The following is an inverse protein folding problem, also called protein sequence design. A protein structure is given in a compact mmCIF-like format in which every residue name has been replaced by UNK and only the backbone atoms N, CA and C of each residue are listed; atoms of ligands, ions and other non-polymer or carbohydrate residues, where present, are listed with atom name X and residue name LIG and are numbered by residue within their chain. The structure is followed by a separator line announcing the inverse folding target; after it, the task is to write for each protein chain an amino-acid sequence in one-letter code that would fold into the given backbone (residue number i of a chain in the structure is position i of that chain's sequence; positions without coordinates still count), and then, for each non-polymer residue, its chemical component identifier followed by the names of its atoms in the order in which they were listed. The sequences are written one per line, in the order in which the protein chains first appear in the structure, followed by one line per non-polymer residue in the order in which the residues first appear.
data_IF_711264888507
#
_entry.id   IF_711264888507
#
_cell.length_a   1.000
_cell.length_b   1.000
_cell.length_c   1.000
_cell.angle_alpha   90.00
_cell.angle_beta   90.00
_cell.angle_gamma   90.00
#
_symmetry.space_group_name_H-M   'P 1'
#
loop_
_entity.id
_entity.type
_entity.pdbx_description
1 polymer ?
#
# COMPACT_ATOMS: atom_id res chain seq x y z
N UNK A 1 55.89 29.87 22.76
CA UNK A 1 55.34 30.63 21.61
C UNK A 1 55.42 30.12 19.98
N UNK A 2 54.03 29.51 19.74
CA UNK A 2 54.07 29.57 18.41
C UNK A 2 52.45 29.19 18.08
N UNK A 3 52.02 29.88 16.99
CA UNK A 3 50.46 30.14 16.70
C UNK A 3 49.22 29.36 16.41
N UNK A 4 48.22 29.23 16.79
CA UNK A 4 47.27 28.32 16.01
C UNK A 4 46.60 29.07 14.97
N UNK A 5 46.99 28.25 13.75
CA UNK A 5 46.69 28.36 12.68
C UNK A 5 45.10 27.78 12.56
N UNK A 6 44.36 28.82 12.47
CA UNK A 6 43.13 28.81 12.66
C UNK A 6 42.19 28.42 10.74
N UNK A 7 42.69 27.10 10.16
CA UNK A 7 41.97 27.07 8.85
C UNK A 7 40.75 27.29 8.58
N UNK A 8 40.50 28.45 7.84
CA UNK A 8 38.45 28.53 7.55
C UNK A 8 38.30 28.06 6.58
N UNK A 9 37.24 26.92 7.12
CA UNK A 9 36.81 26.07 5.86
C UNK A 9 35.68 26.99 4.80
N UNK A 10 36.25 27.32 3.55
CA UNK A 10 35.48 28.38 2.63
C UNK A 10 34.75 26.80 1.72
N UNK A 11 33.55 27.87 2.76
CA UNK A 11 31.80 26.83 1.97
C UNK A 11 32.09 27.36 0.36
N UNK A 12 32.26 26.72 -0.52
CA UNK A 12 32.15 27.14 -2.23
C UNK A 12 30.37 27.18 -2.35
N UNK A 13 30.69 28.65 -2.94
CA UNK A 13 29.00 28.48 -3.23
C UNK A 13 28.96 27.75 -4.21
N UNK A 14 27.68 27.09 -4.56
CA UNK A 14 26.71 26.47 -5.40
C UNK A 14 26.36 27.31 -6.66
N UNK A 15 26.64 27.04 -7.63
CA UNK A 15 26.55 27.88 -9.05
C UNK A 15 24.66 27.56 -9.05
N UNK A 16 24.10 28.21 -9.53
CA UNK A 16 22.85 28.13 -9.83
C UNK A 16 22.50 27.74 -11.22
N UNK A 17 22.10 26.54 -11.00
CA UNK A 17 21.85 26.18 -12.95
C UNK A 17 19.86 26.61 -13.12
N UNK A 18 19.81 27.91 -13.72
CA UNK A 18 18.82 28.60 -13.88
C UNK A 18 17.86 27.35 -14.64
N UNK A 19 19.24 27.02 -15.86
CA UNK A 19 18.18 26.87 -17.08
C UNK A 19 17.65 25.19 -16.55
N UNK A 20 18.52 24.49 -15.21
CA UNK A 20 17.58 23.44 -14.72
C UNK A 20 16.90 23.17 -14.20
N UNK A 21 16.55 24.50 -13.64
CA UNK A 21 15.37 25.09 -12.43
C UNK A 21 14.10 25.01 -13.58
N UNK A 22 14.71 25.81 -14.98
CA UNK A 22 13.56 26.18 -15.36
C UNK A 22 12.99 24.67 -16.26
N UNK A 23 13.50 23.83 -16.46
CA UNK A 23 13.34 22.88 -17.36
C UNK A 23 12.50 21.63 -16.39
N UNK A 24 12.95 21.95 -15.09
CA UNK A 24 11.83 20.94 -14.02
C UNK A 24 10.54 21.73 -13.90
N UNK A 25 10.08 23.08 -13.87
CA UNK A 25 9.37 23.51 -13.71
C UNK A 25 7.98 23.47 -14.85
N UNK A 26 8.89 23.73 -16.20
CA UNK A 26 8.22 23.24 -17.28
C UNK A 26 7.36 21.86 -17.34
N UNK A 27 8.48 20.49 -17.15
CA UNK A 27 8.23 19.09 -17.19
C UNK A 27 6.80 19.03 -15.92
N UNK A 28 7.25 19.46 -14.60
CA UNK A 28 6.35 19.55 -14.05
C UNK A 28 4.96 19.91 -14.78
N UNK A 29 5.07 21.22 -15.33
CA UNK A 29 3.71 21.52 -15.67
C UNK A 29 3.13 20.75 -17.20
N UNK A 30 3.52 20.66 -17.40
CA UNK A 30 3.28 20.05 -18.98
C UNK A 30 2.76 19.00 -18.15
N UNK A 31 3.59 17.72 -17.27
CA UNK A 31 3.01 16.88 -16.90
C UNK A 31 1.72 16.65 -16.35
N UNK A 32 1.68 17.57 -16.02
CA UNK A 32 -0.18 18.21 -14.73
C UNK A 32 -1.11 18.58 -15.96
N UNK A 33 -0.81 19.47 -17.21
CA UNK A 33 -1.05 19.39 -18.32
C UNK A 33 -2.29 18.20 -19.23
N UNK A 34 -0.60 17.29 -19.44
CA UNK A 34 -0.74 15.89 -20.34
C UNK A 34 -1.11 14.73 -19.26
N UNK A 35 -1.73 15.17 -18.41
CA UNK A 35 -2.13 14.16 -17.12
C UNK A 35 -3.53 13.76 -17.95
N UNK A 36 -3.07 11.80 -18.80
CA UNK A 36 -4.33 10.95 -19.30
C UNK A 36 -5.09 11.22 -17.99
N UNK A 37 -6.44 11.62 -18.20
CA UNK A 37 -7.47 11.37 -17.49
C UNK A 37 -7.78 9.68 -17.37
N UNK A 38 -7.89 9.34 -15.89
CA UNK A 38 -8.06 7.65 -15.38
C UNK A 38 -8.95 7.06 -16.03
N UNK A 39 -10.18 7.39 -17.26
CA UNK A 39 -11.02 6.94 -17.97
C UNK A 39 -10.35 6.62 -18.89
N UNK A 40 -9.15 7.24 -19.53
CA UNK A 40 -8.09 6.99 -20.65
C UNK A 40 -7.24 6.38 -20.26
N UNK A 41 -6.50 6.03 -19.29
CA UNK A 41 -5.69 4.74 -18.09
C UNK A 41 -6.08 3.89 -18.54
N UNK A 42 -7.06 3.53 -17.78
CA UNK A 42 -8.07 2.16 -17.79
C UNK A 42 -9.22 1.83 -18.53
N UNK A 43 -9.49 2.38 -19.77
CA UNK A 43 -10.13 2.21 -20.64
C UNK A 43 -9.33 0.96 -21.31
N UNK A 44 -10.41 0.12 -21.92
CA UNK A 44 -10.29 -1.60 -21.87
C UNK A 44 -10.56 -1.98 -23.37
N UNK A 45 -9.73 -2.50 -24.36
CA UNK A 45 -10.41 -3.63 -25.20
C UNK A 45 -10.85 -4.55 -25.00
N UNK A 46 -12.54 -4.82 -24.84
CA UNK A 46 -12.56 -6.20 -24.46
C UNK A 46 -11.90 -7.65 -25.16
N UNK A 47 -12.20 -7.29 -26.42
CA UNK A 47 -11.63 -8.46 -27.92
C UNK A 47 -9.98 -8.63 -27.29
N UNK A 48 -9.72 -7.43 -27.35
CA UNK A 48 -8.58 -7.95 -27.94
C UNK A 48 -7.38 -7.80 -26.58
N UNK A 49 -8.02 -7.70 -24.92
CA UNK A 49 -7.52 -7.71 -24.11
C UNK A 49 -6.43 -6.28 -23.42
N UNK A 50 -6.36 -5.43 -24.65
CA UNK A 50 -6.02 -4.44 -24.55
C UNK A 50 -5.77 -2.94 -24.32
N UNK A 51 -4.76 -2.34 -23.49
CA UNK A 51 -5.14 -0.81 -23.24
C UNK A 51 -4.65 0.20 -24.38
N UNK A 52 -5.72 0.75 -24.93
CA UNK A 52 -5.17 1.48 -26.46
C UNK A 52 -3.92 2.47 -25.89
N UNK A 53 -4.43 3.46 -24.42
CA UNK A 53 -3.27 4.17 -24.46
C UNK A 53 -1.68 3.85 -23.93
N UNK A 54 -1.80 2.48 -23.49
CA UNK A 54 -0.21 2.01 -23.29
C UNK A 54 0.38 0.89 -24.49
N UNK A 55 -0.94 0.39 -24.89
CA UNK A 55 -0.89 -0.83 -26.08
C UNK A 55 -0.93 -2.35 -25.37
N UNK A 56 -0.55 -2.09 -23.99
CA UNK A 56 0.09 -3.23 -23.64
C UNK A 56 -1.39 -4.16 -23.12
N UNK A 57 -0.98 -5.56 -23.08
CA UNK A 57 -1.86 -6.32 -22.76
C UNK A 57 -2.12 -7.12 -21.43
N UNK A 58 -3.77 -7.08 -20.72
CA UNK A 58 -3.97 -7.51 -19.74
C UNK A 58 -3.21 -8.75 -19.01
N UNK A 59 -2.22 -9.59 -17.91
CA UNK A 59 -1.83 -10.76 -17.88
C UNK A 59 -3.35 -12.09 -17.96
N UNK A 60 -2.78 -12.63 -18.60
CA UNK A 60 -3.96 -13.77 -19.00
C UNK A 60 -4.47 -13.95 -17.88
N UNK A 61 -4.03 -13.94 -16.43
CA UNK A 61 -5.04 -14.29 -14.91
C UNK A 61 -6.22 -13.56 -14.87
N UNK A 62 -5.82 -12.27 -15.37
CA UNK A 62 -7.03 -10.99 -15.23
C UNK A 62 -8.44 -11.65 -16.37
N UNK A 63 -8.01 -11.74 -17.64
CA UNK A 63 -8.64 -11.87 -18.35
C UNK A 63 -10.60 -12.90 -18.15
N UNK A 64 -10.14 -13.70 -17.22
CA UNK A 64 -11.60 -14.26 -16.85
C UNK A 64 -12.74 -13.12 -16.27
N UNK A 65 -11.81 -12.73 -15.41
CA UNK A 65 -12.57 -11.61 -14.26
C UNK A 65 -12.79 -10.66 -15.34
N UNK A 66 -12.37 -9.97 -16.30
CA UNK A 66 -12.92 -8.82 -16.96
C UNK A 66 -13.91 -9.25 -17.78
N UNK A 67 -14.35 -10.35 -18.42
CA UNK A 67 -15.32 -10.88 -18.96
C UNK A 67 -16.83 -11.11 -18.01
N UNK A 68 -16.49 -11.45 -16.83
CA UNK A 68 -17.59 -11.90 -15.88
C UNK A 68 -18.28 -11.18 -15.02
N UNK A 69 -17.35 -10.01 -14.42
CA UNK A 69 -17.26 -8.99 -13.20
C UNK A 69 -17.18 -7.78 -13.83
N UNK A 70 -17.43 -6.88 -13.13
CA UNK A 70 -17.92 -5.12 -13.26
C UNK A 70 -16.82 -4.49 -12.10
N UNK A 71 -16.53 -3.39 -12.86
CA UNK A 71 -15.81 -2.29 -11.98
C UNK A 71 -16.87 -1.45 -10.88
N UNK A 72 -16.10 -1.06 -10.07
CA UNK A 72 -16.60 -0.46 -8.61
C UNK A 72 -18.00 0.66 -9.29
N UNK A 73 -17.53 1.68 -10.15
CA UNK A 73 -18.10 2.34 -10.39
C UNK A 73 -18.92 2.26 -11.66
N UNK A 74 -18.96 1.17 -12.17
CA UNK A 74 -19.96 0.71 -12.92
C UNK A 74 -20.96 -0.11 -11.94
N UNK A 75 -20.93 -0.87 -11.32
CA UNK A 75 -21.88 -1.00 -10.08
C UNK A 75 -22.75 -0.36 -9.50
N UNK A 76 -22.28 1.02 -8.97
CA UNK A 76 -22.29 2.07 -8.54
C UNK A 76 -23.15 3.56 -9.30
N UNK A 77 -22.50 3.11 -10.65
CA UNK A 77 -23.30 3.98 -12.06
C UNK A 77 -25.14 3.15 -12.06
N UNK A 78 -24.97 1.51 -12.16
CA UNK A 78 -26.30 0.74 -12.00
C UNK A 78 -27.28 1.15 -10.80
N UNK A 79 -26.35 1.31 -9.56
CA UNK A 79 -27.61 1.32 -8.58
C UNK A 79 -28.33 3.11 -8.89
N UNK A 80 -29.44 3.34 -8.57
CA UNK A 80 -29.93 4.71 -8.46
C UNK A 80 -29.90 5.50 -7.46
N UNK A 81 -28.74 5.22 -6.81
CA UNK A 81 -27.42 6.18 -5.87
C UNK A 81 -28.30 7.66 -6.71
N UNK A 82 -29.19 8.31 -6.00
CA UNK A 82 -29.74 9.12 -6.71
C UNK A 82 -28.30 9.99 -5.95
N UNK A 83 -28.31 10.99 -7.23
CA UNK A 83 -27.70 12.42 -6.68
C UNK A 83 -28.57 13.34 -5.33
N UNK A 84 -28.66 13.15 -4.47
CA UNK A 84 -29.10 14.03 -3.22
C UNK A 84 -28.34 15.29 -3.35
N UNK A 85 -29.20 15.77 -4.11
CA UNK A 85 -28.64 16.99 -4.42
C UNK A 85 -28.18 17.87 -3.02
N UNK A 86 -27.08 17.46 -3.09
CA UNK A 86 -26.03 19.35 -2.28
C UNK A 86 -27.38 20.34 -2.43
N UNK A 87 -27.74 20.48 -1.13
CA UNK A 87 -28.60 22.05 -0.81
C UNK A 87 -27.73 23.01 -1.74
N UNK A 88 -28.35 24.08 -2.33
CA UNK A 88 -27.96 25.35 -2.76
C UNK A 88 -27.19 25.94 -2.52
N UNK A 89 -26.06 26.04 -2.28
CA UNK A 89 -24.80 27.08 -2.06
C UNK A 89 -23.10 26.22 -1.77
N UNK A 90 -22.74 26.87 -2.81
CA UNK A 90 -21.25 26.86 -2.96
C UNK A 90 -20.56 26.16 -2.18
N UNK A 91 -19.47 24.81 -2.42
CA UNK A 91 -18.16 24.40 -2.10
C UNK A 91 -17.73 23.41 -1.90
N UNK A 92 -16.43 22.78 -2.95
CA UNK A 92 -15.88 21.96 -3.49
C UNK A 92 -16.23 20.51 -3.84
N UNK A 93 -15.87 20.06 -4.60
CA UNK A 93 -16.19 18.53 -5.19
C UNK A 93 -16.01 17.51 -3.77
N UNK A 94 -17.24 16.93 -3.11
CA UNK A 94 -17.49 16.16 -2.23
C UNK A 94 -16.55 15.06 -2.70
N UNK A 95 -15.76 14.35 -1.98
CA UNK A 95 -15.70 12.55 -2.14
C UNK A 95 -16.97 12.14 -1.87
N UNK A 96 -16.34 10.76 -2.69
CA UNK A 96 -18.04 10.10 -2.90
C UNK A 96 -17.43 9.21 -1.79
N UNK A 97 -17.54 9.67 -0.03
CA UNK A 97 -18.00 9.11 0.53
C UNK A 97 -18.76 7.85 0.66
N UNK A 98 -18.71 6.72 0.08
CA UNK A 98 -19.81 5.72 0.05
C UNK A 98 -20.08 5.30 1.24
N UNK A 99 -21.03 5.56 1.91
CA UNK A 99 -21.43 4.56 3.59
C UNK A 99 -22.09 3.50 3.02
N UNK A 100 -21.90 2.65 2.11
CA UNK A 100 -22.26 1.54 1.23
C UNK A 100 -20.43 0.75 1.68
N UNK A 101 -20.50 0.21 2.82
CA UNK A 101 -20.04 -1.03 2.82
C UNK A 101 -18.63 -1.88 1.70
N UNK A 102 -18.45 -1.07 0.67
CA UNK A 102 -17.33 -1.70 -0.18
C UNK A 102 -16.16 -2.14 0.42
N UNK A 103 -16.61 -3.36 1.29
CA UNK A 103 -15.67 -4.26 2.23
C UNK A 103 -15.33 -4.87 0.66
N UNK A 104 -13.89 -4.58 0.64
CA UNK A 104 -12.92 -5.20 0.43
C UNK A 104 -12.47 -6.41 1.44
N UNK A 105 -13.03 -7.44 1.30
CA UNK A 105 -12.82 -8.48 2.64
C UNK A 105 -11.86 -7.97 3.47
N UNK A 106 -12.25 -7.44 4.31
CA UNK A 106 -11.14 -7.43 5.75
C UNK A 106 -11.30 -8.96 6.06
N UNK A 107 -10.00 -9.50 5.46
CA UNK A 107 -10.05 -10.92 5.68
C UNK A 107 -9.66 -11.29 7.18
N UNK A 108 -9.82 -10.39 8.32
CA UNK A 108 -9.15 -10.60 9.76
C UNK A 108 -10.87 -10.41 10.24
N UNK A 109 -11.91 -10.02 10.17
CA UNK A 109 -13.10 -9.15 10.64
C UNK A 109 -12.82 -7.80 11.49
N UNK A 110 -11.48 -7.53 11.54
CA UNK A 110 -11.24 -6.12 12.18
C UNK A 110 -11.80 -5.28 11.46
N UNK A 111 -12.99 -4.36 11.99
CA UNK A 111 -13.23 -2.92 11.62
C UNK A 111 -12.53 -1.69 11.57
N UNK A 112 -11.45 -1.53 10.49
CA UNK A 112 -11.05 -0.10 9.94
C UNK A 112 -11.24 1.37 10.55
N UNK A 113 -11.14 2.04 12.02
CA UNK A 113 -11.34 3.00 12.24
C UNK A 113 -11.82 4.19 11.14
N UNK A 114 -10.69 4.12 10.15
CA UNK A 114 -10.44 5.35 9.56
C UNK A 114 -11.19 5.29 8.04
N UNK A 115 -11.90 6.06 7.44
CA UNK A 115 -12.08 5.59 6.03
C UNK A 115 -10.83 5.78 5.03
N UNK A 116 -10.66 4.96 4.47
CA UNK A 116 -9.34 5.05 3.47
C UNK A 116 -10.12 4.78 2.16
N UNK A 117 -9.20 5.69 1.28
CA UNK A 117 -9.29 5.65 -0.02
C UNK A 117 -8.94 3.85 -0.49
N UNK A 118 -9.71 3.51 -1.61
CA UNK A 118 -10.31 2.02 -1.88
C UNK A 118 -9.02 1.92 -3.27
N UNK A 119 -7.96 1.44 -2.97
CA UNK A 119 -7.47 0.78 -3.99
C UNK A 119 -7.81 0.17 -5.15
N UNK A 120 -7.48 -0.14 -6.07
CA UNK A 120 -8.03 -1.15 -7.57
C UNK A 120 -9.69 -0.99 -7.55
N UNK A 121 -9.93 -0.13 -7.65
CA UNK A 121 -11.66 0.66 -8.62
C UNK A 121 -11.78 0.26 -9.59
N UNK A 122 -10.23 0.48 -10.23
CA UNK A 122 -10.71 0.25 -11.99
C UNK A 122 -10.96 -1.50 -12.05
N UNK A 123 -10.44 -2.36 -10.97
CA UNK A 123 -10.34 -3.65 -11.32
C UNK A 123 -11.82 -4.25 -11.92
N UNK A 124 -11.73 -5.38 -12.06
CA UNK A 124 -12.86 -6.38 -12.66
C UNK A 124 -13.05 -7.39 -12.03
N UNK A 125 -13.37 -6.60 -10.42
CA UNK A 125 -13.74 -7.52 -9.44
C UNK A 125 -14.34 -7.54 -8.08
N UNK A 126 -14.87 -6.41 -8.86
CA UNK A 126 -16.15 -5.76 -7.47
C UNK A 126 -17.59 -6.73 -7.90
N UNK A 127 -18.35 -6.85 -6.54
CA UNK A 127 -19.26 -7.33 -6.17
C UNK A 127 -19.93 -6.67 -5.54
N UNK A 128 -21.43 -7.00 -5.61
CA UNK A 128 -21.75 -6.27 -4.64
C UNK A 128 -22.88 -6.46 -3.60
N UNK A 129 -22.82 -6.48 -2.29
CA UNK A 129 -23.62 -7.50 -0.98
C UNK A 129 -25.11 -7.11 -1.38
N UNK A 130 -25.76 -7.35 -1.61
CA UNK A 130 -27.29 -6.91 -1.25
C UNK A 130 -27.75 -7.15 0.32
N UNK A 131 -28.52 -6.28 0.50
CA UNK A 131 -29.12 -5.32 1.76
C UNK A 131 -29.60 -6.42 2.97
N UNK A 132 -30.26 -7.40 2.48
CA UNK A 132 -30.48 -8.99 2.64
C UNK A 132 -29.48 -9.76 3.30
N UNK A 133 -28.91 -9.19 2.29
CA UNK A 133 -27.12 -10.69 2.97
C UNK A 133 -26.75 -9.92 4.12
N UNK A 134 -26.24 -8.66 3.78
CA UNK A 134 -25.78 -7.78 4.99
C UNK A 134 -25.63 -8.17 6.58
N UNK A 135 -26.68 -8.77 7.03
CA UNK A 135 -26.21 -9.64 8.23
C UNK A 135 -25.60 -10.63 8.03
N UNK A 136 -25.33 -11.59 7.16
CA UNK A 136 -24.89 -12.85 7.34
C UNK A 136 -23.47 -12.67 7.44
N UNK A 137 -23.08 -11.39 6.36
CA UNK A 137 -21.84 -10.96 6.08
C UNK A 137 -20.94 -10.27 7.01
N UNK A 138 -21.92 -9.72 8.36
CA UNK A 138 -21.43 -9.10 9.38
C UNK A 138 -21.18 -9.99 10.61
N UNK A 139 -22.07 -11.27 10.51
CA UNK A 139 -21.94 -12.24 11.45
C UNK A 139 -20.94 -13.08 11.14
N UNK A 140 -19.67 -12.05 11.43
CA UNK A 140 -18.37 -13.29 11.50
C UNK A 140 -17.78 -13.23 12.89
N UNK A 141 -17.45 -14.76 13.20
CA UNK A 141 -16.99 -15.06 14.27
C UNK A 141 -15.60 -15.11 13.92
N UNK A 142 -14.60 -14.45 14.28
CA UNK A 142 -13.18 -14.63 14.33
C UNK A 142 -12.80 -15.40 14.85
N UNK A 143 -11.82 -16.15 14.15
CA UNK A 143 -11.21 -17.30 14.33
C UNK A 143 -10.24 -16.86 15.71
N UNK A 144 -9.78 -17.82 17.04
CA UNK A 144 -9.22 -17.39 17.40
C UNK A 144 -7.72 -17.26 17.30
N UNK A 145 -6.54 -16.17 17.69
CA UNK A 145 -5.94 -16.30 17.25
C UNK A 145 -4.84 -17.33 17.73
N UNK A 146 -4.12 -18.15 16.57
CA UNK A 146 -3.18 -19.33 17.05
C UNK A 146 -2.37 -19.30 18.06
N UNK A 147 -2.38 -19.96 18.93
CA UNK A 147 -1.12 -19.92 20.12
C UNK A 147 0.21 -19.62 19.32
N UNK A 148 1.40 -18.68 20.46
CA UNK A 148 2.10 -18.51 19.56
C UNK A 148 3.43 -20.16 19.42
N UNK A 149 3.60 -19.99 18.10
CA UNK A 149 4.55 -21.48 17.97
C UNK A 149 5.92 -21.39 18.60
N UNK A 150 6.94 -22.10 19.10
CA UNK A 150 8.02 -22.13 18.82
C UNK A 150 8.97 -23.14 17.99
N UNK A 151 9.97 -22.44 17.50
CA UNK A 151 10.79 -23.22 16.44
C UNK A 151 12.15 -23.14 17.70
N UNK A 152 12.74 -24.45 17.05
CA UNK A 152 13.98 -24.84 17.43
C UNK A 152 15.10 -23.71 16.86
N UNK A 153 16.05 -22.82 17.33
CA UNK A 153 17.13 -22.21 16.81
C UNK A 153 18.07 -22.73 15.43
N UNK A 154 18.22 -21.38 14.70
CA UNK A 154 18.84 -22.31 14.14
C UNK A 154 20.60 -23.31 14.02
N UNK A 155 21.09 -24.10 13.81
CA UNK A 155 22.02 -24.74 14.17
C UNK A 155 23.08 -23.94 14.73
N UNK A 156 23.96 -22.92 14.41
CA UNK A 156 25.41 -21.89 14.48
C UNK A 156 24.26 -21.64 15.65
N UNK A 157 23.35 -20.78 15.70
CA UNK A 157 23.01 -19.54 16.81
C UNK A 157 22.50 -20.57 18.05
N UNK A 158 22.13 -22.03 17.77
CA UNK A 158 21.92 -22.47 19.01
C UNK A 158 23.06 -23.43 19.84
N UNK A 159 24.04 -23.32 18.43
CA UNK A 159 25.59 -23.78 19.30
C UNK A 159 25.86 -22.79 20.21
N UNK A 160 26.04 -21.57 20.00
CA UNK A 160 26.84 -20.34 20.43
C UNK A 160 25.87 -20.28 21.81
N UNK A 161 24.79 -20.10 21.51
CA UNK A 161 23.89 -19.88 22.67
C UNK A 161 24.04 -20.94 24.06
N UNK A 162 24.12 -22.16 23.52
CA UNK A 162 24.95 -23.48 24.50
C UNK A 162 26.09 -23.04 24.90
N UNK A 163 27.08 -22.98 24.21
CA UNK A 163 28.57 -22.13 24.64
C UNK A 163 28.43 -21.31 25.27
N UNK A 164 27.83 -20.05 25.10
CA UNK A 164 27.92 -19.04 26.22
C UNK A 164 27.36 -19.58 27.58
N UNK A 165 26.30 -20.20 27.62
CA UNK A 165 25.98 -20.59 28.48
C UNK A 165 26.57 -21.59 29.72
N UNK A 166 27.04 -21.94 29.28
CA UNK A 166 28.18 -23.32 29.38
C UNK A 166 29.33 -22.31 30.68
N UNK A 167 29.47 -21.51 29.47
CA UNK A 167 30.68 -20.02 30.23
C UNK A 167 30.45 -19.53 30.93
N UNK A 168 29.41 -19.19 31.30
CA UNK A 168 28.40 -18.02 32.14
C UNK A 168 28.34 -18.88 33.49
N UNK A 169 27.13 -20.14 33.63
CA UNK A 169 26.85 -20.42 34.46
C UNK A 169 27.49 -21.88 34.85
N UNK A 170 27.88 -23.05 34.14
CA UNK A 170 29.08 -23.30 34.26
C UNK A 170 28.36 -25.06 33.97
N UNK A 171 26.62 -25.02 33.79
CA UNK A 171 26.11 -25.80 34.02
C UNK A 171 25.23 -26.27 32.54
N UNK A 172 25.35 -27.64 32.44
CA UNK A 172 24.55 -28.27 30.76
C UNK A 172 23.10 -27.92 31.30
N UNK A 173 22.90 -26.46 30.46
CA UNK A 173 21.42 -25.98 29.93
C UNK A 173 20.84 -27.54 29.62
N UNK A 174 19.16 -27.56 30.90
CA UNK A 174 18.52 -28.64 30.95
C UNK A 174 17.41 -28.46 29.61
N UNK A 175 17.16 -27.55 29.38
CA UNK A 175 15.88 -27.23 28.31
C UNK A 175 16.59 -26.57 27.15
N UNK A 176 15.86 -26.98 26.08
CA UNK A 176 16.37 -26.54 24.58
C UNK A 176 16.22 -25.09 24.26
N UNK A 177 16.79 -24.41 23.90
CA UNK A 177 15.96 -22.91 23.60
C UNK A 177 15.75 -22.49 22.50
N UNK A 178 14.00 -22.25 22.82
CA UNK A 178 13.19 -22.59 21.53
C UNK A 178 12.98 -20.27 20.83
N UNK A 179 12.76 -20.92 19.83
CA UNK A 179 12.43 -18.98 19.52
C UNK A 179 11.24 -19.12 19.18
N UNK A 180 10.11 -18.07 20.03
CA UNK A 180 8.61 -17.87 19.75
C UNK A 180 8.64 -16.90 18.33
N UNK A 181 7.65 -18.11 17.43
CA UNK A 181 7.31 -17.19 16.25
C UNK A 181 5.81 -16.15 17.43
N UNK A 182 6.55 -15.39 17.78
CA UNK A 182 5.57 -14.51 17.75
C UNK A 182 5.56 -13.14 16.53
N UNK A 183 4.56 -13.12 15.65
CA UNK A 183 4.46 -11.76 14.45
C UNK A 183 4.03 -10.07 15.00
N UNK A 184 5.29 -9.92 15.33
CA UNK A 184 5.23 -8.31 16.17
C UNK A 184 4.86 -6.99 14.87
N UNK A 185 4.90 -7.90 13.79
CA UNK A 185 4.22 -6.77 12.81
C UNK A 185 3.42 -7.44 11.75
N UNK A 186 2.40 -7.16 11.15
CA UNK A 186 1.25 -7.64 10.14
C UNK A 186 2.03 -6.79 9.08
N UNK A 187 2.84 -8.13 8.36
CA UNK A 187 3.33 -8.05 7.10
C UNK A 187 2.05 -7.97 5.80
N UNK A 188 1.09 -6.77 6.33
CA UNK A 188 0.08 -6.43 5.17
C UNK A 188 1.07 -5.62 4.01
N UNK A 189 -0.28 -5.67 2.98
CA UNK A 189 -0.26 -4.54 1.92
C UNK A 189 -0.05 -3.21 1.86
N UNK A 190 -0.62 -2.80 3.43
CA UNK A 190 -0.25 -1.15 3.64
C UNK A 190 1.25 -1.29 4.27
N UNK A 191 1.60 -2.37 4.96
CA UNK A 191 2.59 -1.74 5.71
C UNK A 191 4.38 -1.81 4.58
N UNK A 192 4.22 -2.73 3.69
CA UNK A 192 4.84 -2.72 2.22
C UNK A 192 5.05 -1.04 1.66
N UNK A 193 3.80 -0.35 1.58
CA UNK A 193 3.16 0.30 0.73
C UNK A 193 4.12 1.64 1.96
N UNK A 194 3.59 1.95 2.86
CA UNK A 194 4.34 2.69 3.96
C UNK A 194 6.22 2.54 3.99
N UNK A 195 6.47 1.56 3.04
CA UNK A 195 8.04 0.92 3.41
C UNK A 195 8.20 1.56 2.37
N UNK A 196 7.55 1.28 1.08
CA UNK A 196 7.89 1.82 -0.39
C UNK A 196 7.98 3.62 -0.36
N UNK A 197 7.19 4.33 0.44
CA UNK A 197 6.72 5.47 0.50
C UNK A 197 8.21 6.22 1.69
N UNK A 198 8.35 5.68 2.38
CA UNK A 198 9.43 5.52 3.35
C UNK A 198 10.75 5.57 2.49
N UNK A 199 10.75 4.67 1.86
CA UNK A 199 12.08 4.34 0.62
C UNK A 199 12.15 5.76 0.11
N UNK A 200 11.39 5.73 -0.75
CA UNK A 200 10.72 7.06 -1.96
C UNK A 200 11.09 8.25 -0.94
N UNK A 201 10.85 8.98 -0.01
CA UNK A 201 11.21 9.99 0.96
C UNK A 201 12.91 10.07 1.37
N UNK A 202 13.18 9.01 1.79
CA UNK A 202 14.76 9.15 1.96
C UNK A 202 15.78 9.05 0.81
N UNK A 203 15.27 8.13 -0.78
CA UNK A 203 16.01 8.34 -1.61
C UNK A 203 15.56 9.19 -2.42
N UNK A 204 16.25 10.62 -2.20
CA UNK A 204 16.18 12.11 -2.63
C UNK A 204 16.79 10.92 -4.02
N UNK A 205 16.03 11.27 -5.23
CA UNK A 205 16.68 10.60 -6.37
C UNK A 205 17.39 11.49 -7.11
N UNK A 206 18.71 11.00 -6.90
CA UNK A 206 20.17 11.30 -7.56
C UNK A 206 19.87 11.48 -9.30
N UNK A 207 18.81 12.30 -9.64
CA UNK A 207 18.93 12.35 -11.06
C UNK A 207 19.06 13.33 -11.95
#
# INVERSE_FOLDING_TARGET
MTPAEHRTVMVKKKRLRLIAEMARKIRAYRELKSRPKESQKYALDYETMKRPLTGKMLPVLAWQDVRKESRLFSLLASMRITWIMAKPGGSSPTRVSLDMTVFNVVSTGRQENEAKEVDKVMYHDWRLIPKHMEQQFKDFEPLPEPPVRYVAFPPLLRAMMLAQHKKERGSVVSKEPALPLKRDVVLNKDYFQRQEQDGQSSQGTAV
#
